data_IF_705304057858
#
_entry.id   IF_705304057858
#
_cell.length_a   1.000
_cell.length_b   1.000
_cell.length_c   1.000
_cell.angle_alpha   90.00
_cell.angle_beta   90.00
_cell.angle_gamma   90.00
#
_symmetry.space_group_name_H-M   'P 1'
#
loop_
_entity.id
_entity.type
_entity.pdbx_description
1 polymer ?
#
# COMPACT_ATOMS: atom_id res chain seq x y z
N UNK A 1 -11.95 -16.77 20.35
CA UNK A 1 -12.72 -15.70 20.04
C UNK A 1 -12.72 -14.93 19.07
N UNK A 2 -13.81 -14.63 18.30
CA UNK A 2 -12.82 -14.12 16.91
C UNK A 2 -13.25 -12.22 17.31
N UNK A 3 -12.45 -11.58 16.82
CA UNK A 3 -12.77 -10.00 16.82
C UNK A 3 -13.00 -9.28 15.24
N UNK A 4 -13.92 -8.49 15.57
CA UNK A 4 -14.69 -7.85 14.34
C UNK A 4 -14.29 -6.52 14.15
N UNK A 5 -13.32 -5.89 13.61
CA UNK A 5 -12.95 -4.71 12.94
C UNK A 5 -13.68 -4.16 12.18
N UNK A 6 -13.00 -3.32 11.91
CA UNK A 6 -13.77 -2.04 10.44
C UNK A 6 -12.73 -2.87 9.60
N UNK A 7 -12.91 -2.51 8.48
CA UNK A 7 -12.30 -2.53 7.29
C UNK A 7 -11.14 -1.59 7.13
N UNK A 8 -9.82 -2.20 7.22
CA UNK A 8 -9.12 -0.79 6.58
C UNK A 8 -9.39 -0.21 5.56
N UNK A 9 -9.34 1.37 5.27
CA UNK A 9 -9.59 1.82 3.98
C UNK A 9 -8.49 3.36 3.39
N UNK A 10 -7.95 3.43 2.38
CA UNK A 10 -7.67 4.17 1.59
C UNK A 10 -8.30 4.96 0.64
N UNK A 11 -8.22 5.94 0.37
CA UNK A 11 -9.06 7.16 -1.05
C UNK A 11 -8.12 7.26 -1.57
N UNK A 12 -8.35 6.71 -2.84
CA UNK A 12 -7.38 6.60 -4.29
C UNK A 12 -7.79 7.56 -5.61
N UNK A 13 -6.65 8.97 -5.24
CA UNK A 13 -6.98 9.82 -5.95
C UNK A 13 -8.71 10.67 -5.56
N UNK A 14 -9.11 10.48 -5.01
CA UNK A 14 -10.37 11.06 -4.35
C UNK A 14 -11.49 10.55 -5.19
N UNK A 15 -11.43 9.61 -6.20
CA UNK A 15 -12.72 8.85 -6.99
C UNK A 15 -13.11 7.38 -6.45
N UNK A 16 -11.77 6.86 -5.50
CA UNK A 16 -12.54 5.19 -5.09
C UNK A 16 -11.67 5.48 -3.71
N UNK A 17 -12.28 4.47 -3.22
CA UNK A 17 -12.38 4.10 -1.45
C UNK A 17 -11.73 2.26 -1.79
N UNK A 18 -10.25 2.15 -1.32
CA UNK A 18 -9.96 0.87 -1.52
C UNK A 18 -10.16 0.41 -0.03
N UNK A 19 -10.70 -0.96 -0.11
CA UNK A 19 -10.84 -1.57 1.82
C UNK A 19 -10.17 -2.50 1.52
N UNK A 20 -9.51 -2.99 3.13
CA UNK A 20 -8.69 -4.02 2.95
C UNK A 20 -8.58 -4.68 4.71
N UNK A 21 -7.87 -5.64 4.94
CA UNK A 21 -7.79 -6.00 6.15
C UNK A 21 -6.66 -5.53 6.87
N UNK A 22 -6.59 -5.22 8.63
CA UNK A 22 -5.50 -4.97 9.25
C UNK A 22 -4.91 -6.39 9.05
N UNK A 23 -3.67 -5.76 10.04
CA UNK A 23 -2.83 -7.13 10.56
C UNK A 23 -3.84 -7.78 11.23
N UNK A 24 -3.09 -9.37 11.07
CA UNK A 24 -1.61 -9.80 11.05
C UNK A 24 -1.90 -9.83 9.63
N UNK A 25 -2.75 -9.88 8.77
CA UNK A 25 -2.31 -9.74 6.91
C UNK A 25 -1.81 -8.71 6.46
N UNK A 26 -1.45 -8.49 5.12
CA UNK A 26 -1.12 -7.31 4.37
C UNK A 26 -1.28 -6.65 4.29
N UNK A 27 -2.36 -6.08 4.68
CA UNK A 27 -3.23 -4.71 4.33
C UNK A 27 -2.60 -3.78 4.51
N UNK A 28 -1.93 -3.50 5.80
CA UNK A 28 -1.58 -2.03 6.03
C UNK A 28 -0.43 -1.70 4.53
N UNK A 29 0.36 -2.94 4.40
CA UNK A 29 1.55 -3.13 3.53
C UNK A 29 1.16 -2.38 2.64
N UNK A 30 -0.11 -3.07 1.64
CA UNK A 30 -0.74 -3.18 0.37
C UNK A 30 -1.20 -1.30 0.52
N UNK A 31 -1.90 -0.88 1.30
CA UNK A 31 -2.32 0.64 1.69
C UNK A 31 -0.93 1.80 1.88
N UNK A 32 -0.10 1.27 2.41
CA UNK A 32 1.05 2.08 2.08
C UNK A 32 1.89 2.14 0.84
N UNK A 33 2.07 0.78 -0.12
CA UNK A 33 2.84 1.07 -1.71
C UNK A 33 1.68 1.65 -2.15
N UNK A 34 0.14 1.94 -1.77
CA UNK A 34 -0.49 2.34 -2.73
C UNK A 34 -0.49 4.31 -2.52
N UNK A 35 -0.32 4.67 -1.43
CA UNK A 35 -0.09 5.81 -0.69
C UNK A 35 1.69 5.97 -1.05
N UNK A 36 2.43 5.60 -1.17
CA UNK A 36 3.73 6.19 -1.65
C UNK A 36 3.49 6.14 -3.57
N UNK A 37 2.90 5.66 -4.01
CA UNK A 37 2.37 5.60 -5.42
C UNK A 37 1.45 7.07 -5.75
N UNK A 38 0.85 6.90 -4.86
CA UNK A 38 -0.22 8.50 -5.64
C UNK A 38 0.68 9.53 -5.25
N UNK A 39 1.74 9.92 -4.40
CA UNK A 39 2.63 10.43 -4.36
C UNK A 39 3.11 11.11 -5.65
N UNK A 40 3.29 9.80 -6.67
CA UNK A 40 4.14 10.06 -7.98
C UNK A 40 2.75 10.69 -9.34
N UNK A 41 1.37 10.96 -8.88
CA UNK A 41 0.22 10.90 -9.36
C UNK A 41 0.83 10.47 -11.27
N UNK A 42 0.60 9.36 -11.14
CA UNK A 42 0.77 8.41 -12.05
C UNK A 42 -0.77 8.36 -12.75
N UNK A 43 -0.52 8.58 -14.51
CA UNK A 43 -1.60 8.74 -14.87
C UNK A 43 -1.46 8.09 -16.32
N UNK A 44 -2.32 8.19 -17.45
CA UNK A 44 -2.34 7.21 -18.54
C UNK A 44 -0.79 7.62 -19.35
N UNK A 45 -0.70 8.89 -19.07
CA UNK A 45 0.41 9.71 -19.91
C UNK A 45 2.08 8.37 -19.99
N UNK A 46 1.87 8.27 -18.94
CA UNK A 46 3.05 7.16 -18.11
C UNK A 46 3.01 6.34 -19.57
N UNK A 47 2.20 5.76 -19.66
CA UNK A 47 2.42 4.63 -20.22
C UNK A 47 2.16 4.37 -21.75
N UNK A 48 1.85 6.01 -22.50
CA UNK A 48 1.89 6.18 -23.89
C UNK A 48 2.39 5.77 -24.76
N UNK A 49 3.90 5.67 -24.32
CA UNK A 49 4.98 4.91 -25.13
C UNK A 49 4.85 4.01 -25.57
N UNK A 50 5.57 3.07 -26.83
CA UNK A 50 5.76 1.84 -26.49
C UNK A 50 7.05 0.80 -26.29
N UNK A 51 7.25 2.01 -25.25
CA UNK A 51 8.54 1.63 -23.90
C UNK A 51 7.30 1.53 -22.88
N UNK A 52 7.70 0.48 -21.91
CA UNK A 52 7.04 0.95 -20.74
C UNK A 52 8.36 1.86 -19.71
N UNK A 53 7.34 3.24 -19.15
CA UNK A 53 7.80 4.08 -18.52
C UNK A 53 9.52 3.52 -17.65
N UNK A 54 10.37 3.21 -17.32
CA UNK A 54 10.99 2.69 -17.23
C UNK A 54 10.99 3.32 -15.60
N UNK A 55 10.71 4.87 -15.58
CA UNK A 55 10.71 5.80 -14.68
C UNK A 55 9.29 4.81 -13.44
N UNK A 56 8.20 4.38 -14.55
CA UNK A 56 7.12 4.12 -13.60
C UNK A 56 7.83 2.75 -12.85
N UNK A 57 7.99 1.67 -13.67
CA UNK A 57 8.45 0.92 -12.94
C UNK A 57 9.46 1.09 -11.86
N UNK A 58 10.40 1.52 -12.10
CA UNK A 58 11.49 2.29 -10.80
C UNK A 58 10.57 2.32 -9.67
N UNK A 59 9.85 3.80 -9.65
CA UNK A 59 9.23 3.91 -8.63
C UNK A 59 8.31 2.29 -7.81
N UNK A 60 7.42 1.95 -8.83
CA UNK A 60 6.88 0.90 -8.27
C UNK A 60 7.66 -0.09 -7.73
N UNK A 61 9.04 -0.67 -7.88
CA UNK A 61 9.60 -1.62 -7.34
C UNK A 61 10.52 -0.48 -5.87
N UNK A 62 10.56 0.23 -6.08
CA UNK A 62 11.63 1.34 -4.81
C UNK A 62 9.83 1.35 -3.85
N UNK A 63 9.14 1.75 -4.31
CA UNK A 63 7.66 1.56 -3.33
C UNK A 63 7.49 0.41 -2.68
N UNK A 64 7.67 -1.09 -3.13
CA UNK A 64 7.42 -2.32 -2.60
C UNK A 64 8.91 -2.77 -2.19
N UNK A 65 10.06 -2.21 -2.06
CA UNK A 65 10.98 -1.86 -1.23
C UNK A 65 11.27 -1.36 0.27
N UNK A 66 10.03 -0.27 0.28
CA UNK A 66 9.96 0.47 1.81
C UNK A 66 8.94 -0.07 2.08
N UNK A 67 7.80 -0.61 1.47
CA UNK A 67 6.69 -1.42 2.45
C UNK A 67 7.06 -2.82 2.74
N UNK A 68 8.10 -3.21 1.96
CA UNK A 68 8.38 -4.72 2.56
C UNK A 68 9.40 -4.54 3.52
N UNK A 69 10.36 -3.82 3.80
CA UNK A 69 11.10 -2.96 4.77
C UNK A 69 9.97 -3.29 5.94
N UNK A 70 9.32 -2.82 5.98
CA UNK A 70 8.28 -2.41 7.55
C UNK A 70 7.49 -3.62 7.70
N UNK A 71 6.97 -4.52 6.83
CA UNK A 71 6.16 -5.98 6.60
C UNK A 71 6.93 -6.73 8.25
N UNK A 72 8.33 -6.58 8.17
CA UNK A 72 8.58 -6.74 9.74
C UNK A 72 8.04 -7.03 11.35
N UNK A 73 7.39 -5.68 10.80
CA UNK A 73 7.16 -5.10 12.25
C UNK A 73 5.48 -5.48 12.33
N UNK A 74 4.75 -6.46 11.42
CA UNK A 74 3.42 -6.80 11.15
C UNK A 74 3.49 -8.06 11.87
N UNK A 75 2.50 -8.03 12.37
CA UNK A 75 2.29 -9.30 13.21
C UNK A 75 0.46 -9.57 14.31
N UNK A 76 0.59 -10.28 14.84
CA UNK A 76 -0.53 -10.57 15.58
C UNK A 76 -0.79 -9.42 16.92
N UNK A 77 -1.80 -8.29 16.44
CA UNK A 77 -2.10 -6.95 16.79
C UNK A 77 -2.65 -7.22 18.70
N UNK A 78 -2.58 -8.89 18.79
CA UNK A 78 -3.08 -9.26 20.23
C UNK A 78 -1.11 -9.23 21.36
N UNK A 79 -0.36 -9.30 20.17
CA UNK A 79 0.78 -9.41 20.94
C UNK A 79 1.94 -8.06 20.91
N UNK A 80 2.08 -7.36 19.41
CA UNK A 80 2.02 -6.13 18.96
C UNK A 80 1.94 -5.32 18.88
N UNK A 81 2.44 -4.39 19.91
CA UNK A 81 1.74 -2.94 20.10
C UNK A 81 2.47 -2.29 18.62
N UNK A 82 1.62 -1.32 17.82
CA UNK A 82 1.86 -1.39 16.19
C UNK A 82 1.12 0.45 16.73
N UNK A 83 1.79 0.79 17.53
CA UNK A 83 1.17 2.44 17.81
C UNK A 83 2.46 3.18 17.24
N UNK A 84 3.46 2.99 16.85
CA UNK A 84 4.28 4.12 16.30
C UNK A 84 4.30 4.25 14.82
#
# INVERSE_FOLDING_TARGET
>A
NVDFQEALSIDINNTYTAYTTHAPTSGPILTFILNILQGFKIDQSDFKTSNPSALFYHRLIEAFKFAYAKRSEIGDPSKINITE
#
